data_IF_238951159651
#
_entry.id   IF_238951159651
#
_cell.length_a   1.000
_cell.length_b   1.000
_cell.length_c   1.000
_cell.angle_alpha   90.00
_cell.angle_beta   90.00
_cell.angle_gamma   90.00
#
_symmetry.space_group_name_H-M   'P 1'
#
loop_
_entity.id
_entity.type
_entity.pdbx_description
1 polymer ?
#
# COMPACT_ATOMS: atom_id res chain seq x y z
N UNK A 1 -21.24 76.24 16.05
CA UNK A 1 -21.83 74.72 16.56
C UNK A 1 -22.84 74.51 16.71
N UNK A 2 -23.96 75.35 16.68
CA UNK A 2 -25.25 74.46 16.50
C UNK A 2 -25.72 74.31 15.11
N UNK A 3 -25.32 74.88 14.13
CA UNK A 3 -25.46 75.05 13.16
C UNK A 3 -25.26 73.93 12.05
N UNK A 4 -24.16 73.09 12.67
CA UNK A 4 -23.24 71.94 11.73
C UNK A 4 -24.32 70.32 11.82
N UNK A 5 -24.36 70.71 13.52
CA UNK A 5 -25.23 69.64 14.67
C UNK A 5 -26.83 69.50 13.66
N UNK A 6 -27.22 70.72 12.92
CA UNK A 6 -28.74 70.81 12.64
C UNK A 6 -29.03 69.76 11.35
N UNK A 7 -27.55 69.99 10.51
CA UNK A 7 -27.32 69.62 9.18
C UNK A 7 -27.54 68.04 9.42
N UNK A 8 -26.65 67.39 9.86
CA UNK A 8 -26.42 66.33 10.15
C UNK A 8 -27.37 65.58 10.97
N UNK A 9 -28.36 65.87 11.28
CA UNK A 9 -29.54 65.17 12.25
C UNK A 9 -30.28 65.22 10.84
N UNK A 10 -30.57 66.46 10.69
CA UNK A 10 -31.43 66.34 9.14
C UNK A 10 -31.04 65.37 8.28
N UNK A 11 -30.11 64.99 7.80
CA UNK A 11 -29.78 64.37 7.31
C UNK A 11 -30.07 62.59 7.32
N UNK A 12 -29.39 62.19 8.58
CA UNK A 12 -29.31 60.98 8.75
C UNK A 12 -31.06 60.32 9.02
N UNK A 13 -31.92 60.88 9.68
CA UNK A 13 -33.77 60.59 9.58
C UNK A 13 -34.17 59.59 8.48
N UNK A 14 -33.66 60.26 7.53
CA UNK A 14 -34.37 58.84 6.29
C UNK A 14 -33.53 57.77 5.98
N UNK A 15 -32.02 57.98 6.40
CA UNK A 15 -31.46 57.31 6.28
C UNK A 15 -32.07 55.72 7.16
N UNK A 16 -32.09 56.55 8.48
CA UNK A 16 -32.59 55.18 9.36
C UNK A 16 -33.83 55.38 8.93
N UNK A 17 -34.59 55.43 8.86
CA UNK A 17 -36.26 54.89 8.62
C UNK A 17 -36.20 54.03 7.59
N UNK A 18 -35.34 54.13 6.20
CA UNK A 18 -35.33 52.95 5.43
C UNK A 18 -34.72 51.63 5.60
N UNK A 19 -33.55 51.89 6.33
CA UNK A 19 -33.27 50.88 6.94
C UNK A 19 -34.01 50.04 7.62
N UNK A 20 -34.99 50.02 8.80
CA UNK A 20 -35.64 49.48 9.66
C UNK A 20 -36.91 49.34 8.69
N UNK A 21 -37.04 49.80 7.83
CA UNK A 21 -38.27 49.59 6.85
C UNK A 21 -37.89 48.70 6.32
N UNK A 22 -36.73 48.12 5.49
CA UNK A 22 -36.31 47.40 4.97
C UNK A 22 -36.12 46.05 5.86
N UNK A 23 -35.45 46.03 7.04
CA UNK A 23 -35.29 45.05 8.22
C UNK A 23 -37.24 44.49 8.67
N UNK A 24 -37.67 45.65 8.25
CA UNK A 24 -39.26 45.43 8.88
C UNK A 24 -40.18 44.46 8.01
N UNK A 25 -39.39 44.82 6.61
CA UNK A 25 -40.45 44.01 5.30
C UNK A 25 -39.44 42.51 5.19
N UNK A 26 -38.50 42.40 5.26
CA UNK A 26 -38.16 40.80 6.03
C UNK A 26 -38.80 40.13 6.63
N UNK A 27 -38.90 40.60 8.12
CA UNK A 27 -39.28 40.01 9.10
C UNK A 27 -40.98 39.57 8.64
N UNK A 28 -41.30 40.83 8.25
CA UNK A 28 -42.72 40.97 7.57
C UNK A 28 -42.81 39.65 6.29
N UNK A 29 -41.95 39.18 5.81
CA UNK A 29 -41.66 37.94 4.98
C UNK A 29 -41.56 36.79 5.68
N UNK A 30 -40.65 36.87 6.82
CA UNK A 30 -41.11 35.67 7.00
C UNK A 30 -41.69 34.67 8.32
N UNK A 31 -42.77 36.14 9.03
CA UNK A 31 -44.22 35.74 9.46
C UNK A 31 -44.91 35.33 8.57
N UNK A 32 -44.89 35.80 7.36
CA UNK A 32 -46.25 36.02 6.56
C UNK A 32 -46.16 34.50 5.36
N UNK A 33 -46.02 33.43 6.51
CA UNK A 33 -46.05 31.95 5.47
C UNK A 33 -47.35 32.04 5.04
N UNK A 34 -47.95 32.14 3.77
CA UNK A 34 -49.24 31.53 3.28
C UNK A 34 -49.36 29.66 4.00
N UNK A 35 -50.31 29.75 4.54
CA UNK A 35 -50.82 28.53 4.86
C UNK A 35 -51.34 27.52 3.46
N UNK A 36 -50.54 26.68 3.03
CA UNK A 36 -51.21 25.71 2.13
C UNK A 36 -52.35 25.05 2.84
N UNK A 37 -53.09 25.33 1.99
CA UNK A 37 -54.36 24.35 2.64
C UNK A 37 -54.23 22.93 2.00
N UNK A 38 -54.13 22.15 2.75
CA UNK A 38 -54.31 20.28 2.36
C UNK A 38 -55.85 20.47 2.22
N UNK A 39 -56.52 20.56 1.00
CA UNK A 39 -57.52 20.21 0.62
C UNK A 39 -57.29 18.60 0.25
N UNK A 40 -57.98 17.59 0.68
CA UNK A 40 -58.20 16.00 -0.02
C UNK A 40 -59.31 16.02 -0.51
N UNK A 41 -58.87 16.34 -2.22
CA UNK A 41 -59.84 16.02 -3.33
C UNK A 41 -59.82 14.48 -3.63
N UNK A 42 -60.29 13.65 -2.68
CA UNK A 42 -60.47 11.97 -3.37
C UNK A 42 -61.33 12.37 -4.32
N UNK A 43 -61.24 12.28 -5.78
CA UNK A 43 -62.23 11.53 -6.76
C UNK A 43 -61.55 11.68 -7.56
N UNK A 44 -60.92 10.07 -8.32
CA UNK A 44 -61.05 9.47 -9.59
C UNK A 44 -60.16 11.06 -10.56
N UNK A 45 -58.15 10.35 -10.24
CA UNK A 45 -58.00 9.77 -11.48
C UNK A 45 -56.28 9.12 -11.16
N UNK A 46 -56.32 7.77 -11.46
CA UNK A 46 -55.69 7.16 -12.11
C UNK A 46 -54.39 6.86 -10.83
N UNK A 47 -54.32 5.68 -9.88
CA UNK A 47 -53.50 5.14 -9.54
C UNK A 47 -52.64 5.03 -11.00
N UNK A 48 -51.72 5.64 -11.16
CA UNK A 48 -50.08 5.40 -11.70
C UNK A 48 -49.28 5.04 -10.47
N UNK A 49 -49.21 4.24 -9.63
CA UNK A 49 -48.36 3.43 -9.66
C UNK A 49 -46.87 3.21 -10.67
N UNK A 50 -46.31 3.85 -10.41
CA UNK A 50 -45.22 3.78 -11.47
C UNK A 50 -44.65 2.75 -10.16
N UNK A 51 -45.06 1.55 -10.35
CA UNK A 51 -43.88 0.45 -10.86
C UNK A 51 -42.50 0.37 -10.87
N UNK A 52 -42.14 1.33 -11.77
CA UNK A 52 -40.77 1.55 -12.55
C UNK A 52 -40.00 1.74 -11.75
N UNK A 53 -40.20 3.34 -11.01
CA UNK A 53 -39.30 3.59 -10.19
C UNK A 53 -38.41 2.89 -8.91
N UNK A 54 -39.56 2.35 -8.00
CA UNK A 54 -39.18 1.50 -6.69
C UNK A 54 -37.79 0.61 -7.12
N UNK A 55 -38.16 -0.31 -7.77
CA UNK A 55 -37.33 -1.16 -8.42
C UNK A 55 -35.69 -0.26 -8.99
N UNK A 56 -36.04 0.39 -9.64
CA UNK A 56 -34.85 1.54 -10.13
C UNK A 56 -34.12 1.44 -8.94
N UNK A 57 -34.45 2.55 -7.53
CA UNK A 57 -34.35 2.85 -6.53
C UNK A 57 -33.32 2.01 -6.13
N UNK A 58 -34.11 0.69 -5.85
CA UNK A 58 -33.25 -0.63 -5.06
C UNK A 58 -32.20 -0.30 -5.45
N UNK A 59 -32.12 -0.81 -6.86
CA UNK A 59 -31.07 -1.34 -7.58
C UNK A 59 -29.98 -0.31 -7.82
N UNK A 60 -30.30 1.01 -7.86
CA UNK A 60 -29.02 2.14 -7.44
C UNK A 60 -28.89 1.91 -6.14
N UNK A 61 -29.34 1.71 -5.13
CA UNK A 61 -28.90 1.22 -3.44
C UNK A 61 -28.18 0.07 -3.31
N UNK A 62 -28.36 -1.04 -4.17
CA UNK A 62 -27.66 -2.44 -4.00
C UNK A 62 -25.99 -2.31 -4.72
N UNK A 63 -26.55 -1.38 -5.88
CA UNK A 63 -24.46 -1.05 -6.67
C UNK A 63 -24.11 -0.12 -5.84
N UNK A 64 -24.49 0.56 -5.09
CA UNK A 64 -23.99 1.40 -4.33
C UNK A 64 -23.26 1.11 -2.54
N UNK A 65 -24.18 -0.13 -2.63
CA UNK A 65 -23.51 -0.80 -1.70
C UNK A 65 -22.70 -1.80 -1.83
N UNK A 66 -22.67 -2.31 -3.08
CA UNK A 66 -21.91 -3.57 -3.89
C UNK A 66 -20.27 -2.45 -4.15
N UNK A 67 -20.58 -1.24 -4.35
CA UNK A 67 -19.34 -0.47 -4.99
C UNK A 67 -18.72 -0.25 -3.67
N UNK A 68 -19.44 0.36 -2.72
CA UNK A 68 -18.96 0.19 -0.90
C UNK A 68 -17.89 -0.95 -1.10
N UNK A 69 -18.50 -2.01 -1.16
CA UNK A 69 -17.72 -3.28 -0.56
C UNK A 69 -16.73 -3.50 -1.28
N UNK A 70 -17.03 -3.28 -2.87
CA UNK A 70 -15.25 -3.52 -3.65
C UNK A 70 -14.30 -2.60 -2.98
N UNK A 71 -14.92 -1.43 -3.19
CA UNK A 71 -13.60 -0.13 -2.61
C UNK A 71 -13.08 -0.82 -1.65
N UNK A 72 -14.00 -1.37 -0.20
CA UNK A 72 -13.15 -1.71 1.20
C UNK A 72 -12.05 -2.89 1.17
N UNK A 73 -12.46 -3.88 0.18
CA UNK A 73 -11.95 -5.16 -0.21
C UNK A 73 -10.77 -4.67 -1.27
N UNK A 74 -10.56 -3.36 -1.80
CA UNK A 74 -9.58 -3.14 -2.92
C UNK A 74 -8.44 -2.90 -1.78
N UNK A 75 -9.27 -2.04 -0.61
CA UNK A 75 -8.07 -1.17 0.29
C UNK A 75 -7.66 -2.50 0.98
N UNK A 76 -8.42 -3.47 1.59
CA UNK A 76 -8.14 -4.67 2.30
C UNK A 76 -7.00 -5.18 1.75
N UNK A 77 -7.25 -5.40 0.16
CA UNK A 77 -6.51 -6.15 -0.12
C UNK A 77 -4.98 -5.17 -0.51
N UNK A 78 -5.21 -4.16 -0.65
CA UNK A 78 -3.72 -3.22 -1.01
C UNK A 78 -3.11 -3.10 0.02
N UNK A 79 -3.82 -3.08 1.72
CA UNK A 79 -3.14 -2.90 2.80
C UNK A 79 -2.28 -4.38 2.85
N UNK A 80 -2.79 -5.73 2.17
CA UNK A 80 -2.27 -6.83 2.68
C UNK A 80 -0.93 -7.13 1.93
N UNK A 81 -1.11 -6.56 0.72
CA UNK A 81 0.28 -6.36 -0.28
C UNK A 81 1.00 -5.76 -0.04
N UNK A 82 0.84 -4.86 0.84
CA UNK A 82 2.37 -3.54 1.15
C UNK A 82 2.86 -4.49 2.49
N UNK A 83 2.10 -5.05 3.38
CA UNK A 83 2.10 -5.82 4.86
C UNK A 83 2.85 -7.04 4.51
N UNK A 84 2.34 -7.57 3.33
CA UNK A 84 3.69 -9.18 2.31
C UNK A 84 4.57 -8.64 1.47
N UNK A 85 5.19 -7.81 0.90
CA UNK A 85 5.96 -6.90 0.14
C UNK A 85 6.94 -6.38 0.96
N UNK A 86 6.36 -5.73 2.69
CA UNK A 86 7.36 -5.24 3.65
C UNK A 86 7.86 -6.79 4.20
N UNK A 87 7.18 -7.96 4.34
CA UNK A 87 7.90 -9.10 4.68
C UNK A 87 8.61 -9.35 3.92
N UNK A 88 8.43 -10.02 2.67
CA UNK A 88 9.46 -10.35 1.76
C UNK A 88 10.85 -9.62 1.33
N UNK A 89 10.71 -8.08 1.62
CA UNK A 89 12.09 -7.56 1.54
C UNK A 89 12.46 -7.71 2.87
N UNK A 90 12.14 -8.18 4.08
CA UNK A 90 13.21 -8.02 5.64
C UNK A 90 13.38 -9.74 5.67
N UNK A 91 12.72 -10.10 5.06
CA UNK A 91 13.16 -11.67 4.55
C UNK A 91 14.15 -11.75 3.69
N UNK A 92 14.55 -11.23 2.64
CA UNK A 92 15.54 -11.33 1.65
C UNK A 92 16.60 -10.39 2.07
N UNK A 93 16.52 -9.72 3.31
CA UNK A 93 17.28 -8.70 3.32
C UNK A 93 18.35 -9.23 4.65
N UNK A 94 17.56 -9.74 5.67
CA UNK A 94 17.74 -10.85 6.42
C UNK A 94 18.64 -11.77 6.06
N UNK A 95 17.95 -12.80 5.17
CA UNK A 95 18.97 -13.74 4.39
C UNK A 95 20.36 -13.43 3.77
N UNK A 96 20.18 -12.21 3.46
CA UNK A 96 21.85 -11.66 2.95
C UNK A 96 22.61 -11.18 3.72
N UNK A 97 21.89 -10.86 4.97
CA UNK A 97 23.22 -10.58 5.69
C UNK A 97 23.23 -11.99 6.31
N UNK A 98 22.60 -12.78 6.87
CA UNK A 98 23.11 -13.68 7.55
C UNK A 98 23.84 -14.39 6.63
N UNK A 99 23.76 -14.62 5.06
CA UNK A 99 24.73 -14.91 3.94
C UNK A 99 25.84 -14.42 3.98
N UNK A 100 25.96 -13.00 3.76
CA UNK A 100 27.91 -12.28 4.14
C UNK A 100 28.45 -12.62 5.80
N UNK A 101 27.12 -12.78 6.99
CA UNK A 101 27.82 -13.00 8.34
C UNK A 101 28.48 -14.41 8.15
N UNK A 102 28.12 -15.52 7.68
CA UNK A 102 28.15 -16.76 7.43
C UNK A 102 29.61 -16.59 6.05
N UNK A 103 29.62 -16.29 5.49
CA UNK A 103 30.61 -16.14 3.77
C UNK A 103 32.22 -15.76 4.50
N UNK A 104 31.77 -15.04 5.59
CA UNK A 104 33.41 -13.96 6.22
C UNK A 104 34.13 -15.25 6.89
N UNK A 105 33.29 -15.59 7.59
CA UNK A 105 34.15 -16.75 8.47
C UNK A 105 34.44 -18.10 8.31
N UNK A 106 33.92 -18.50 6.81
CA UNK A 106 34.00 -19.67 6.42
C UNK A 106 35.42 -19.75 4.99
N UNK A 107 35.20 -18.28 4.46
CA UNK A 107 36.67 -18.09 3.60
C UNK A 107 37.80 -17.38 4.57
N UNK A 108 37.62 -17.46 5.80
CA UNK A 108 38.79 -17.21 6.85
C UNK A 108 39.33 -19.04 7.00
N UNK A 109 38.15 -19.70 7.35
CA UNK A 109 38.87 -20.98 7.76
C UNK A 109 39.31 -22.37 6.56
N UNK A 110 38.20 -22.03 5.20
CA UNK A 110 38.57 -22.44 4.00
C UNK A 110 40.35 -23.04 3.36
N UNK A 111 40.75 -21.51 3.37
CA UNK A 111 42.43 -22.02 3.19
C UNK A 111 42.96 -21.88 4.54
N UNK A 112 42.45 -22.08 5.10
CA UNK A 112 43.41 -22.58 6.77
C UNK A 112 43.42 -24.05 6.55
N UNK A 113 42.35 -24.76 6.27
CA UNK A 113 41.86 -26.34 5.77
C UNK A 113 42.79 -26.41 4.93
N UNK A 114 42.81 -25.51 3.59
CA UNK A 114 43.64 -26.58 2.52
C UNK A 114 45.43 -26.18 2.56
N UNK A 115 45.73 -25.15 3.46
CA UNK A 115 47.27 -24.88 3.98
C UNK A 115 47.70 -26.31 4.84
N UNK A 116 46.88 -26.50 5.83
CA UNK A 116 46.70 -27.77 6.56
C UNK A 116 47.23 -28.99 6.05
N UNK A 117 46.17 -29.37 4.89
CA UNK A 117 46.01 -30.25 4.00
C UNK A 117 47.18 -30.40 2.98
N UNK A 118 47.53 -29.58 2.64
CA UNK A 118 49.09 -29.52 1.85
C UNK A 118 50.41 -29.46 3.00
N UNK A 119 50.19 -29.59 4.33
CA UNK A 119 51.14 -29.63 5.49
C UNK A 119 51.77 -30.94 5.06
N UNK A 120 53.16 -31.62 5.94
CA UNK A 120 52.95 -32.94 6.77
C UNK A 120 52.32 -32.81 8.00
N UNK A 121 51.24 -33.86 7.52
CA UNK A 121 49.99 -34.24 8.72
C UNK A 121 49.90 -35.96 8.56
N UNK A 122 49.22 -36.36 9.81
CA UNK A 122 49.39 -38.32 9.90
C UNK A 122 47.86 -38.08 8.37
N UNK A 123 47.70 -39.52 8.49
CA UNK A 123 46.67 -40.10 7.70
C UNK A 123 45.14 -39.61 8.75
N UNK A 124 45.35 -40.23 10.04
CA UNK A 124 44.21 -39.74 11.08
C UNK A 124 43.38 -38.23 10.96
N UNK A 125 44.92 -37.10 10.85
CA UNK A 125 44.47 -35.83 10.80
C UNK A 125 44.20 -35.75 9.83
N UNK A 126 44.61 -36.32 8.75
CA UNK A 126 43.69 -35.84 6.89
C UNK A 126 42.38 -36.25 7.25
N UNK A 127 42.10 -37.28 7.46
CA UNK A 127 40.34 -37.38 7.47
C UNK A 127 39.63 -36.56 7.89
N UNK A 128 40.28 -36.14 9.32
CA UNK A 128 39.56 -35.04 9.93
C UNK A 128 39.35 -34.02 9.05
N UNK A 129 40.50 -33.47 8.60
CA UNK A 129 40.88 -32.22 8.06
C UNK A 129 40.21 -32.01 7.02
N UNK A 130 40.24 -32.90 6.00
CA UNK A 130 39.59 -33.43 4.31
C UNK A 130 37.74 -33.39 4.96
N UNK A 131 37.42 -33.85 6.11
CA UNK A 131 35.90 -34.04 6.77
C UNK A 131 35.33 -32.39 7.10
N UNK A 132 36.56 -31.67 7.89
CA UNK A 132 36.19 -30.39 7.96
C UNK A 132 35.73 -29.34 6.87
N UNK A 133 36.87 -30.13 5.70
CA UNK A 133 37.21 -29.05 4.27
C UNK A 133 35.75 -29.04 3.31
N UNK A 134 35.35 -30.58 3.37
CA UNK A 134 34.39 -30.53 2.63
C UNK A 134 33.02 -29.98 3.18
N UNK A 135 32.80 -30.54 4.43
CA UNK A 135 31.79 -29.65 4.65
C UNK A 135 31.56 -27.81 5.02
N UNK A 136 33.04 -27.40 4.93
CA UNK A 136 32.40 -25.74 5.35
C UNK A 136 32.62 -25.67 3.35
N UNK A 137 32.71 -26.30 2.71
CA UNK A 137 32.24 -26.50 1.09
C UNK A 137 30.86 -26.53 0.84
N UNK A 138 30.57 -27.76 1.36
CA UNK A 138 29.08 -27.40 1.31
C UNK A 138 28.23 -26.44 2.00
N UNK A 139 28.63 -25.83 3.43
CA UNK A 139 28.37 -25.05 3.83
C UNK A 139 28.03 -23.72 2.92
N UNK A 140 28.86 -23.63 2.50
CA UNK A 140 29.10 -22.16 1.41
C UNK A 140 27.65 -22.33 0.64
N UNK A 141 27.78 -24.14 -0.12
CA UNK A 141 26.75 -24.09 -1.50
C UNK A 141 25.08 -24.34 -0.93
N UNK A 142 24.76 -24.55 0.22
CA UNK A 142 23.53 -24.48 1.01
C UNK A 142 23.34 -22.87 1.24
N UNK A 143 24.32 -22.23 1.79
CA UNK A 143 23.39 -21.04 1.54
C UNK A 143 23.43 -20.44 0.47
N UNK A 144 24.21 -20.52 -0.42
CA UNK A 144 24.08 -19.73 -2.16
C UNK A 144 22.67 -19.90 -2.66
N UNK A 145 22.35 -21.58 -2.33
CA UNK A 145 21.28 -22.33 -2.98
C UNK A 145 20.27 -21.53 -1.87
N UNK A 146 20.42 -21.58 -0.85
CA UNK A 146 19.18 -21.20 0.11
C UNK A 146 18.93 -19.70 -0.47
N UNK A 147 20.23 -18.44 -0.79
CA UNK A 147 20.23 -17.51 -1.13
C UNK A 147 19.03 -17.29 -2.92
N UNK A 148 19.70 -17.95 -3.68
CA UNK A 148 19.33 -18.17 -4.65
C UNK A 148 17.51 -18.08 -4.93
N UNK A 149 17.23 -19.57 -3.81
CA UNK A 149 15.82 -19.45 -3.64
C UNK A 149 15.08 -18.58 -3.26
N UNK A 150 15.43 -17.67 -2.48
CA UNK A 150 14.64 -16.58 -1.77
C UNK A 150 14.36 -15.51 -3.06
N UNK A 151 15.68 -15.39 -4.13
CA UNK A 151 15.20 -14.61 -4.66
C UNK A 151 14.33 -14.88 -5.81
N UNK A 152 14.29 -16.33 -5.91
CA UNK A 152 13.49 -17.07 -6.88
C UNK A 152 11.65 -16.69 -6.61
N UNK A 153 11.87 -16.64 -5.38
CA UNK A 153 10.50 -16.38 -4.62
C UNK A 153 9.91 -15.00 -4.91
N UNK A 154 10.72 -14.21 -4.55
CA UNK A 154 10.59 -12.99 -4.41
C UNK A 154 10.41 -12.25 -6.11
N UNK A 155 10.71 -13.25 -6.99
CA UNK A 155 10.57 -13.15 -8.49
C UNK A 155 11.52 -11.80 -8.93
N UNK A 156 12.51 -11.61 -8.23
CA UNK A 156 13.74 -11.17 -8.20
C UNK A 156 14.66 -11.52 -8.82
N UNK A 157 14.61 -12.69 -9.86
CA UNK A 157 15.66 -13.63 -10.75
C UNK A 157 16.32 -12.63 -11.49
N UNK A 158 17.48 -11.77 -11.29
CA UNK A 158 18.08 -11.03 -12.70
C UNK A 158 18.98 -11.76 -13.19
N UNK A 159 18.53 -12.42 -14.50
CA UNK A 159 19.88 -13.12 -15.54
C UNK A 159 20.89 -11.99 -15.72
N UNK A 160 22.11 -11.93 -15.23
CA UNK A 160 23.47 -11.98 -15.66
C UNK A 160 23.64 -12.04 -17.02
N UNK A 161 23.92 -11.23 -18.49
CA UNK A 161 24.74 -12.21 -19.02
C UNK A 161 26.19 -11.90 -19.17
N UNK A 162 27.06 -12.80 -18.88
CA UNK A 162 28.62 -12.76 -19.18
C UNK A 162 28.56 -14.08 -20.18
N UNK A 163 29.90 -13.26 -20.52
CA UNK A 163 30.86 -13.92 -21.75
C UNK A 163 31.81 -15.27 -21.45
N UNK A 164 30.83 -16.74 -21.32
CA UNK A 164 31.20 -17.76 -20.93
C UNK A 164 32.25 -18.32 -21.80
N UNK A 165 33.23 -18.52 -21.72
CA UNK A 165 34.54 -19.61 -22.77
C UNK A 165 34.26 -21.16 -22.10
N UNK A 166 33.24 -21.48 -23.42
CA UNK A 166 33.03 -22.98 -23.54
C UNK A 166 33.44 -24.02 -22.93
N UNK A 167 34.92 -24.19 -23.20
CA UNK A 167 36.14 -25.26 -22.78
C UNK A 167 36.36 -25.20 -21.26
N UNK A 168 36.28 -24.29 -20.90
CA UNK A 168 36.42 -24.09 -19.08
C UNK A 168 35.01 -24.84 -18.85
N UNK A 169 33.41 -24.49 -19.46
CA UNK A 169 32.54 -25.19 -19.04
C UNK A 169 32.20 -26.50 -19.53
N UNK A 170 33.05 -27.55 -20.99
CA UNK A 170 33.17 -28.50 -20.91
C UNK A 170 33.74 -29.21 -19.73
N UNK A 171 35.18 -28.43 -19.39
CA UNK A 171 36.24 -29.30 -18.37
C UNK A 171 35.37 -29.84 -17.59
N UNK A 172 35.01 -28.60 -16.67
CA UNK A 172 34.02 -28.56 -15.16
C UNK A 172 33.37 -29.62 -15.20
N UNK A 173 32.73 -29.79 -16.06
CA UNK A 173 31.58 -30.90 -16.42
C UNK A 173 32.08 -32.47 -16.51
N UNK A 174 33.53 -32.72 -16.92
CA UNK A 174 34.16 -33.63 -17.44
C UNK A 174 34.80 -34.55 -15.82
N UNK A 175 34.93 -33.22 -15.26
CA UNK A 175 35.63 -33.64 -13.61
C UNK A 175 34.69 -33.79 -12.65
N UNK A 176 33.36 -33.57 -12.81
CA UNK A 176 32.68 -33.95 -11.98
C UNK A 176 31.83 -34.88 -12.23
#
# INVERSE_FOLDING_TARGET
>A
AVLCGLILFTFAKPVIELIVGLVGLTVLFMFFKPAEKKEKIVTKDAIITDKGDNGKYEMIAEIDKLKTKNRDLLEELRQTKVDLSAAEMAKMEFLATMSHEIRTPLNGIIPILDILLDSEITDFQRDYLSTAHVSAIQMQKLIDDLLDFSKVEAGNLTIETKGLKIQRVMEAVKSS
#
